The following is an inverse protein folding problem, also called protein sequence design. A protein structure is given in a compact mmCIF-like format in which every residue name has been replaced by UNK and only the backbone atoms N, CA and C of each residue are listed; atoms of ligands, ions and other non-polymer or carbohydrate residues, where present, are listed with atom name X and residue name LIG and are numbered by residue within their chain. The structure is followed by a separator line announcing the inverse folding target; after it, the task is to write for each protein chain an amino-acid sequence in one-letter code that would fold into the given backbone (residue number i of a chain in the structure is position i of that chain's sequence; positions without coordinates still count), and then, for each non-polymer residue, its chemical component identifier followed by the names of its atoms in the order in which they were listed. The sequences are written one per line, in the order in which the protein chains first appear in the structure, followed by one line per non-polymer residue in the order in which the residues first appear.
data_IF_758724574987
#
_entry.id   IF_758724574987
#
_cell.length_a   1.000
_cell.length_b   1.000
_cell.length_c   1.000
_cell.angle_alpha   90.00
_cell.angle_beta   90.00
_cell.angle_gamma   90.00
#
_symmetry.space_group_name_H-M   'P 1'
#
loop_
_entity.id
_entity.type
_entity.pdbx_description
1 polymer ?
#
# COMPACT_ATOMS: atom_id res chain seq x y z
N UNK A 1 51.09 -53.91 -3.34
CA UNK A 1 49.75 -54.16 -1.93
C UNK A 1 50.15 -53.20 -1.40
N UNK A 2 51.56 -52.81 -1.08
CA UNK A 2 51.88 -51.70 -0.13
C UNK A 2 51.60 -50.57 -0.03
N UNK A 3 50.90 -49.69 -1.55
CA UNK A 3 50.56 -48.63 -2.16
C UNK A 3 49.05 -47.93 -1.59
N UNK A 4 48.26 -49.75 -1.76
CA UNK A 4 46.77 -49.70 -1.23
C UNK A 4 46.63 -49.22 -0.10
N UNK A 5 47.55 -49.48 1.23
CA UNK A 5 47.51 -49.27 2.84
C UNK A 5 47.84 -48.40 2.84
N UNK A 6 48.97 -47.70 1.88
CA UNK A 6 49.31 -46.30 2.43
C UNK A 6 48.23 -44.93 2.16
N UNK A 7 47.39 -45.47 1.36
CA UNK A 7 45.93 -44.68 1.10
C UNK A 7 45.00 -45.01 1.50
N UNK A 8 44.68 -45.83 2.08
CA UNK A 8 43.93 -45.81 2.77
C UNK A 8 44.57 -45.39 4.63
N UNK A 9 45.79 -45.65 4.77
CA UNK A 9 45.84 -44.69 5.99
C UNK A 9 45.57 -43.72 6.09
N UNK A 10 46.49 -42.63 5.00
CA UNK A 10 46.10 -41.61 4.78
C UNK A 10 44.86 -41.06 4.96
N UNK A 11 43.65 -41.72 3.71
CA UNK A 11 42.37 -41.30 4.22
C UNK A 11 41.60 -41.24 5.48
N UNK A 12 42.00 -42.55 6.21
CA UNK A 12 41.51 -42.55 8.10
C UNK A 12 42.73 -41.44 8.67
N UNK A 13 43.80 -41.28 8.52
CA UNK A 13 44.38 -39.86 9.19
C UNK A 13 43.44 -38.93 8.46
N UNK A 14 43.32 -38.49 7.58
CA UNK A 14 42.43 -37.30 7.09
C UNK A 14 41.53 -37.30 7.78
N UNK A 15 40.58 -38.66 7.66
CA UNK A 15 39.37 -38.43 8.58
C UNK A 15 39.46 -38.05 9.87
N UNK A 16 40.26 -38.72 10.16
CA UNK A 16 40.73 -38.78 12.07
C UNK A 16 40.98 -37.14 12.41
N UNK A 17 41.74 -36.58 11.50
CA UNK A 17 42.22 -35.40 11.67
C UNK A 17 40.76 -33.90 11.28
N UNK A 18 39.49 -34.85 10.25
CA UNK A 18 38.66 -33.84 10.31
C UNK A 18 37.48 -34.07 11.02
N UNK A 19 37.85 -35.24 11.89
CA UNK A 19 36.95 -35.90 13.36
C UNK A 19 37.58 -34.95 14.34
N UNK A 20 38.73 -33.96 14.12
CA UNK A 20 39.30 -33.13 15.19
C UNK A 20 38.64 -31.73 15.18
N UNK A 21 37.86 -31.49 14.23
CA UNK A 21 37.39 -30.34 13.91
C UNK A 21 36.07 -29.74 15.25
N UNK A 22 36.63 -28.83 15.65
CA UNK A 22 35.80 -28.45 16.76
C UNK A 22 34.35 -27.35 15.75
N UNK A 23 33.90 -27.31 14.78
CA UNK A 23 33.14 -26.78 14.22
C UNK A 23 31.74 -27.45 13.49
N UNK A 24 31.87 -28.74 13.58
CA UNK A 24 30.51 -29.29 13.14
C UNK A 24 30.26 -30.19 14.48
N UNK A 25 31.13 -30.30 15.97
CA UNK A 25 30.65 -30.29 16.76
C UNK A 25 30.10 -29.77 17.57
N UNK A 26 29.57 -28.25 17.64
CA UNK A 26 29.06 -27.55 18.00
C UNK A 26 27.68 -27.76 17.74
N UNK A 27 27.28 -28.24 16.77
CA UNK A 27 25.55 -29.00 16.53
C UNK A 27 25.35 -29.71 17.58
N UNK A 28 26.04 -31.01 17.75
CA UNK A 28 25.89 -32.04 18.54
C UNK A 28 26.13 -32.21 19.20
N UNK A 29 26.67 -30.94 20.03
CA UNK A 29 27.45 -30.61 21.95
C UNK A 29 25.78 -30.15 22.00
N UNK A 30 25.28 -31.05 23.60
CA UNK A 30 24.69 -29.97 24.30
C UNK A 30 24.83 -28.98 24.50
N UNK A 31 24.07 -27.59 24.18
CA UNK A 31 24.34 -26.61 24.24
C UNK A 31 25.18 -26.24 25.64
N UNK A 32 26.54 -25.13 25.59
CA UNK A 32 27.28 -25.00 26.85
C UNK A 32 26.25 -24.01 27.69
N UNK A 33 26.52 -24.30 29.13
CA UNK A 33 25.53 -23.61 30.04
C UNK A 33 25.44 -22.22 29.59
N UNK A 34 26.66 -21.61 29.27
CA UNK A 34 26.14 -19.95 28.53
C UNK A 34 25.31 -19.84 27.52
N UNK A 35 25.32 -21.13 26.82
CA UNK A 35 24.23 -20.65 25.39
C UNK A 35 22.64 -21.09 26.27
N UNK A 36 22.89 -22.28 26.90
CA UNK A 36 21.63 -22.54 27.76
C UNK A 36 20.72 -21.06 28.34
N UNK A 37 21.62 -20.32 29.35
CA UNK A 37 21.57 -19.42 29.61
C UNK A 37 20.83 -18.23 28.75
N UNK A 38 21.58 -18.07 27.96
CA UNK A 38 21.16 -16.72 26.97
C UNK A 38 20.22 -17.01 25.86
N UNK A 39 19.95 -18.35 25.46
CA UNK A 39 18.56 -18.62 25.34
C UNK A 39 17.29 -18.77 26.33
N UNK A 40 17.87 -18.85 27.53
CA UNK A 40 16.76 -18.64 28.15
C UNK A 40 15.74 -17.12 28.33
N UNK A 41 17.06 -16.62 28.53
CA UNK A 41 16.78 -15.16 28.76
C UNK A 41 15.74 -14.29 27.47
N UNK A 42 16.61 -14.83 26.30
CA UNK A 42 16.10 -14.46 25.12
C UNK A 42 14.08 -15.05 24.79
N UNK A 43 14.10 -15.89 25.52
CA UNK A 43 12.77 -16.62 25.44
C UNK A 43 11.90 -16.07 26.23
N UNK A 44 12.46 -15.75 27.63
CA UNK A 44 11.64 -14.83 28.66
C UNK A 44 11.73 -13.09 28.01
N UNK A 45 12.83 -13.01 27.53
CA UNK A 45 12.62 -11.58 26.39
C UNK A 45 11.24 -11.47 25.71
N UNK A 46 11.00 -12.36 25.11
CA UNK A 46 10.06 -12.74 23.86
C UNK A 46 8.63 -12.85 24.10
N UNK A 47 8.45 -13.73 25.27
CA UNK A 47 7.07 -13.94 26.26
C UNK A 47 6.53 -12.55 26.75
N UNK A 48 7.92 -11.99 27.16
CA UNK A 48 7.09 -10.86 28.17
C UNK A 48 6.71 -9.43 26.82
N UNK A 49 7.74 -9.39 26.11
CA UNK A 49 7.28 -8.74 25.01
C UNK A 49 5.84 -9.28 23.76
N UNK A 50 5.53 -10.41 23.69
CA UNK A 50 4.57 -11.15 23.19
C UNK A 50 3.06 -11.02 23.96
N UNK A 51 3.50 -10.35 25.44
CA UNK A 51 2.45 -9.98 26.60
C UNK A 51 1.93 -8.66 26.65
N UNK A 52 3.07 -7.92 26.37
CA UNK A 52 3.00 -6.40 25.79
C UNK A 52 2.45 -5.85 24.92
N UNK A 53 2.87 -6.43 23.68
CA UNK A 53 1.99 -7.07 22.61
C UNK A 53 0.51 -7.01 22.65
N UNK A 54 -0.20 -7.97 23.69
CA UNK A 54 -1.62 -8.39 23.57
C UNK A 54 -1.93 -7.36 24.89
N UNK A 55 -1.56 -6.35 25.79
CA UNK A 55 -2.15 -5.64 26.33
C UNK A 55 -2.06 -4.14 25.20
N UNK A 56 -1.50 -3.73 24.55
CA UNK A 56 -1.63 -3.01 23.77
C UNK A 56 -2.78 -3.65 22.91
N UNK A 57 -3.23 -4.44 22.46
CA UNK A 57 -4.51 -4.83 21.84
C UNK A 57 -5.45 -4.61 22.54
N UNK A 58 -5.41 -4.63 23.83
CA UNK A 58 -6.46 -4.79 24.77
C UNK A 58 -7.12 -5.90 25.38
N UNK A 59 -5.49 -6.80 24.88
CA UNK A 59 -6.29 -8.02 25.98
C UNK A 59 -5.71 -8.42 27.08
N UNK A 60 -5.61 -9.37 28.04
CA UNK A 60 -5.41 -9.46 29.00
C UNK A 60 -5.08 -8.41 30.30
N UNK A 61 -5.97 -6.93 30.14
CA UNK A 61 -5.79 -6.25 30.49
C UNK A 61 -5.98 -6.36 32.50
N UNK A 62 -6.94 -7.35 32.53
CA UNK A 62 -7.12 -7.29 34.37
C UNK A 62 -5.64 -8.03 34.89
N UNK A 63 -4.61 -8.18 33.87
CA UNK A 63 -3.36 -8.40 34.67
C UNK A 63 -2.55 -7.00 35.12
N UNK A 64 -3.44 -5.74 34.76
CA UNK A 64 -2.44 -4.47 34.75
C UNK A 64 -3.35 -3.38 36.15
N UNK A 65 -2.46 -2.96 36.77
CA UNK A 65 -3.20 -2.25 37.55
C UNK A 65 -3.37 -0.75 37.03
N UNK A 66 -4.43 -0.14 37.93
CA UNK A 66 -4.73 1.05 37.36
C UNK A 66 -3.67 2.13 36.64
N UNK A 67 -2.78 2.36 37.59
CA UNK A 67 -1.37 3.08 36.86
C UNK A 67 -1.15 3.05 35.82
N UNK A 68 -1.03 1.48 35.47
CA UNK A 68 0.08 0.60 34.67
C UNK A 68 -1.10 0.72 33.06
N UNK A 69 -2.35 0.97 33.55
CA UNK A 69 -3.65 1.04 32.43
C UNK A 69 -3.43 2.18 31.95
N UNK A 70 -3.13 3.43 32.69
CA UNK A 70 -3.36 4.49 32.48
C UNK A 70 -1.96 4.68 31.87
N UNK A 71 -1.03 4.82 31.92
CA UNK A 71 0.44 4.54 31.24
C UNK A 71 0.14 3.86 30.11
N UNK A 72 -0.19 2.86 29.93
CA UNK A 72 -1.01 2.25 28.97
C UNK A 72 -1.47 2.86 27.82
N UNK A 73 -2.63 3.31 28.05
CA UNK A 73 -3.55 4.34 27.59
C UNK A 73 -2.87 5.41 27.18
N UNK A 74 -1.78 6.29 27.64
CA UNK A 74 -1.22 7.78 27.46
C UNK A 74 -0.35 6.98 26.39
N UNK A 75 0.43 5.65 26.32
CA UNK A 75 1.32 5.65 25.32
C UNK A 75 0.49 5.01 23.74
N UNK A 76 -0.53 4.54 23.96
CA UNK A 76 -1.37 4.57 22.98
C UNK A 76 -1.95 5.64 22.03
N UNK A 77 -2.16 6.42 22.73
CA UNK A 77 -3.16 8.01 22.46
C UNK A 77 -1.84 8.57 21.77
N UNK A 78 -0.77 8.85 22.28
CA UNK A 78 0.43 9.49 21.61
C UNK A 78 0.75 8.72 20.60
N UNK A 79 0.87 7.22 20.61
CA UNK A 79 0.75 6.26 19.12
C UNK A 79 -0.14 7.08 17.87
N UNK A 80 -1.36 6.58 18.09
CA UNK A 80 -2.34 7.10 17.20
C UNK A 80 -2.35 8.75 16.98
N UNK A 81 -2.50 9.17 18.12
CA UNK A 81 -2.08 10.93 17.29
C UNK A 81 -0.70 11.21 16.76
N UNK A 82 0.12 10.34 16.88
CA UNK A 82 1.57 10.40 15.81
C UNK A 82 0.72 10.21 14.28
N UNK A 83 0.24 9.05 14.34
CA UNK A 83 -0.37 7.92 12.97
C UNK A 83 -1.23 8.65 12.01
N UNK A 84 -1.69 9.92 12.92
CA UNK A 84 -2.91 10.35 12.40
C UNK A 84 -1.88 11.98 11.65
N UNK A 85 -1.52 12.24 12.72
CA UNK A 85 -0.81 13.62 11.96
C UNK A 85 0.30 13.09 10.84
N UNK A 86 0.90 12.15 10.82
CA UNK A 86 1.57 11.59 9.68
C UNK A 86 1.03 11.22 8.30
N UNK A 87 -0.46 10.80 8.46
CA UNK A 87 -1.49 10.39 7.29
C UNK A 87 -2.04 11.71 6.94
N UNK A 88 -2.40 12.80 7.59
CA UNK A 88 -3.22 14.22 7.43
C UNK A 88 -1.64 15.11 6.53
N UNK A 89 -0.64 15.03 7.24
CA UNK A 89 0.38 15.47 6.27
C UNK A 89 0.47 15.10 5.09
N UNK A 90 1.00 13.49 4.69
CA UNK A 90 0.44 12.61 3.74
C UNK A 90 -0.50 13.20 2.91
N UNK A 91 -2.02 13.15 3.13
CA UNK A 91 -3.40 13.71 2.48
C UNK A 91 -3.04 15.37 1.93
N UNK A 92 -2.69 15.87 2.89
CA UNK A 92 -2.69 17.44 2.27
C UNK A 92 -1.86 17.93 1.87
N UNK A 93 -0.32 17.11 1.39
CA UNK A 93 0.45 16.90 -0.02
C UNK A 93 -0.09 16.59 -1.34
N UNK A 94 -0.89 15.88 -1.01
CA UNK A 94 -1.53 15.26 -2.13
C UNK A 94 -2.53 15.46 -2.76
N UNK A 95 -3.65 16.83 -2.14
CA UNK A 95 -4.45 17.26 -2.27
C UNK A 95 -3.58 18.27 -2.71
N UNK A 96 -2.58 19.08 -2.36
CA UNK A 96 -2.24 20.30 -2.78
C UNK A 96 -1.49 19.85 -4.22
N UNK A 97 -0.49 18.73 -4.56
CA UNK A 97 -0.14 18.19 -5.70
C UNK A 97 -1.41 18.22 -6.85
N UNK A 98 -2.57 17.32 -6.27
CA UNK A 98 -4.07 17.64 -7.33
C UNK A 98 -4.44 18.79 -7.65
N UNK A 99 -4.75 19.94 -6.56
CA UNK A 99 -4.89 21.18 -7.04
C UNK A 99 -4.08 21.79 -7.69
N UNK A 100 -2.75 21.88 -7.31
CA UNK A 100 -2.20 22.39 -8.66
C UNK A 100 -2.38 21.95 -9.82
N UNK A 101 -1.90 20.76 -10.06
CA UNK A 101 -2.33 19.97 -11.50
C UNK A 101 -3.88 20.42 -12.25
N UNK A 102 -4.40 20.33 -11.53
CA UNK A 102 -6.00 20.99 -12.27
C UNK A 102 -6.00 21.93 -12.31
N UNK A 103 -5.40 23.56 -11.66
CA UNK A 103 -5.16 24.49 -12.10
C UNK A 103 -3.98 24.61 -13.29
N UNK A 104 -3.46 24.30 -13.67
CA UNK A 104 -2.44 24.11 -14.85
C UNK A 104 -3.55 23.68 -16.11
N UNK A 105 -4.16 22.45 -15.70
CA UNK A 105 -4.72 22.00 -16.69
C UNK A 105 -6.02 22.79 -16.75
N UNK A 106 -6.36 23.36 -16.34
CA UNK A 106 -7.43 24.29 -16.63
C UNK A 106 -6.81 25.69 -17.25
N UNK A 107 -5.58 26.03 -16.98
CA UNK A 107 -5.13 26.85 -17.76
C UNK A 107 -4.84 26.95 -19.08
N UNK A 108 -4.41 25.50 -19.32
CA UNK A 108 -3.88 25.19 -20.60
C UNK A 108 -4.81 25.06 -21.46
N UNK A 109 -6.03 24.27 -20.83
CA UNK A 109 -7.23 24.20 -21.67
C UNK A 109 -8.13 24.95 -22.12
N UNK A 110 -7.77 26.45 -21.55
CA UNK A 110 -8.80 27.80 -21.34
C UNK A 110 -7.63 28.31 -22.39
N UNK A 111 -6.23 28.14 -22.41
CA UNK A 111 -5.49 28.51 -23.49
C UNK A 111 -5.78 28.20 -24.97
N UNK A 112 -5.67 26.79 -25.13
CA UNK A 112 -6.08 25.76 -26.52
C UNK A 112 -7.21 26.40 -26.99
N UNK A 113 -8.42 26.37 -25.94
CA UNK A 113 -9.74 26.80 -26.58
C UNK A 113 -9.95 28.22 -27.25
N UNK A 114 -8.88 28.98 -26.74
CA UNK A 114 -8.97 30.51 -26.98
C UNK A 114 -7.77 30.26 -28.52
N UNK A 115 -7.02 29.90 -28.44
CA UNK A 115 -6.08 29.58 -30.04
C UNK A 115 -7.04 28.82 -30.86
N UNK A 116 -8.27 28.04 -30.09
CA UNK A 116 -8.68 26.97 -31.64
C UNK A 116 -9.87 28.54 -31.67
N UNK A 117 -10.29 29.15 -31.00
CA UNK A 117 -11.61 30.22 -31.22
C UNK A 117 -10.58 31.17 -32.57
N UNK A 118 -9.67 31.70 -31.74
CA UNK A 118 -9.01 32.73 -33.10
C UNK A 118 -8.67 31.99 -34.45
N UNK A 119 -7.79 30.27 -34.62
CA UNK A 119 -8.14 30.14 -35.35
C UNK A 119 -8.92 29.88 -36.43
N UNK A 120 -10.35 29.55 -35.32
CA UNK A 120 -11.26 29.72 -36.38
C UNK A 120 -11.99 31.08 -37.36
N UNK A 121 -11.88 31.95 -36.06
CA UNK A 121 -12.08 33.72 -36.56
C UNK A 121 -11.27 33.85 -37.86
N UNK A 122 -10.16 33.16 -37.81
CA UNK A 122 -8.99 33.55 -38.79
C UNK A 122 -9.20 32.92 -40.39
N UNK A 123 -9.81 31.75 -39.70
CA UNK A 123 -10.23 31.06 -40.75
C UNK A 123 -11.25 31.88 -41.55
N UNK A 124 -12.60 32.21 -40.95
CA UNK A 124 -13.71 32.82 -41.43
C UNK A 124 -13.67 34.20 -42.53
N UNK A 125 -12.68 34.30 -41.96
CA UNK A 125 -11.54 35.77 -42.77
C UNK A 125 -11.03 35.34 -44.26
N UNK A 126 -11.16 33.87 -44.32
CA UNK A 126 -10.03 33.66 -45.54
C UNK A 126 -10.74 32.61 -46.57
N UNK A 127 -11.79 32.16 -46.11
CA UNK A 127 -12.48 30.56 -46.96
C UNK A 127 -14.08 31.28 -47.15
N UNK A 128 -14.01 31.92 -48.64
CA UNK A 128 -15.10 31.27 -49.34
C UNK A 128 -14.35 29.98 -50.18
N UNK A 129 -15.05 28.98 -49.94
CA UNK A 129 -14.85 27.75 -50.71
C UNK A 129 -13.99 26.77 -49.63
N UNK A 130 -14.08 25.97 -49.37
CA UNK A 130 -14.02 24.65 -49.25
C UNK A 130 -14.45 23.61 -48.19
N UNK A 131 -15.54 22.45 -48.09
CA UNK A 131 -16.30 21.72 -47.78
C UNK A 131 -15.30 20.96 -46.66
N UNK A 132 -15.15 20.77 -45.27
CA UNK A 132 -14.88 19.37 -44.94
C UNK A 132 -15.40 19.14 -43.11
N UNK A 133 -16.32 18.50 -43.33
CA UNK A 133 -16.80 17.63 -42.16
C UNK A 133 -15.63 17.19 -40.84
N UNK A 134 -16.61 17.81 -39.66
CA UNK A 134 -17.20 16.78 -38.78
C UNK A 134 -17.75 17.28 -37.58
N UNK A 135 -19.35 17.52 -37.79
CA UNK A 135 -19.62 17.55 -36.30
C UNK A 135 -19.96 16.16 -35.82
N UNK A 136 -19.27 15.88 -34.55
CA UNK A 136 -19.84 15.11 -33.93
C UNK A 136 -20.32 15.86 -32.56
N UNK A 137 -21.54 16.20 -33.39
CA UNK A 137 -22.32 16.81 -32.23
C UNK A 137 -23.69 15.26 -32.35
N UNK A 138 -23.73 14.71 -30.60
CA UNK A 138 -24.37 13.41 -30.85
C UNK A 138 -25.85 13.35 -30.20
N UNK A 139 -26.48 12.74 -31.92
CA UNK A 139 -27.73 12.69 -31.70
C UNK A 139 -27.58 11.11 -32.03
N UNK A 140 -28.46 10.63 -30.72
CA UNK A 140 -29.40 9.62 -30.58
C UNK A 140 -30.04 9.51 -32.04
N UNK A 141 -29.71 8.07 -32.52
CA UNK A 141 -30.55 7.71 -33.41
C UNK A 141 -30.45 6.29 -33.28
N UNK A 142 -31.47 5.52 -32.07
CA UNK A 142 -31.75 4.51 -31.82
C UNK A 142 -32.10 3.62 -33.38
N UNK A 143 -31.41 2.70 -33.65
CA UNK A 143 -32.09 1.47 -34.69
C UNK A 143 -31.32 -0.07 -34.18
N UNK A 144 -33.12 -0.68 -34.23
CA UNK A 144 -32.83 -1.91 -33.56
C UNK A 144 -32.49 -2.91 -34.31
N UNK A 145 -31.62 -4.12 -33.34
CA UNK A 145 -31.00 -4.80 -33.39
C UNK A 145 -31.08 -5.88 -32.31
N UNK A 146 -31.52 -6.88 -32.83
CA UNK A 146 -32.39 -7.92 -32.06
C UNK A 146 -31.44 -8.73 -31.43
N UNK A 147 -31.15 -9.21 -30.06
CA UNK A 147 -30.88 -10.42 -29.28
C UNK A 147 -31.88 -10.90 -28.40
N UNK A 148 -32.37 -11.63 -27.97
CA UNK A 148 -32.93 -12.12 -26.93
C UNK A 148 -32.20 -12.72 -25.82
N UNK A 149 -32.01 -12.37 -24.55
CA UNK A 149 -31.85 -12.92 -23.72
C UNK A 149 -32.76 -12.13 -22.20
N UNK A 150 -33.37 -12.88 -21.90
CA UNK A 150 -34.36 -12.87 -20.76
C UNK A 150 -34.19 -12.40 -19.24
N UNK A 151 -34.70 -11.23 -19.11
CA UNK A 151 -34.95 -11.19 -17.61
C UNK A 151 -35.53 -9.87 -17.18
N UNK A 152 -36.77 -9.79 -16.46
CA UNK A 152 -37.59 -8.73 -16.24
C UNK A 152 -37.10 -7.99 -14.60
N UNK A 153 -37.02 -6.98 -14.39
CA UNK A 153 -38.17 -6.57 -13.86
C UNK A 153 -37.39 -4.55 -13.57
N UNK A 154 -38.99 -4.20 -13.54
CA UNK A 154 -38.74 -2.42 -13.36
C UNK A 154 -38.07 -1.61 -13.46
N UNK A 155 -38.25 -0.60 -14.22
CA UNK A 155 -38.93 0.77 -14.70
C UNK A 155 -38.85 1.92 -13.47
N UNK A 156 -38.72 2.92 -13.89
CA UNK A 156 -38.59 3.68 -14.39
C UNK A 156 -37.80 5.36 -14.82
N UNK A 157 -37.91 5.51 -15.97
CA UNK A 157 -37.72 6.73 -16.67
C UNK A 157 -36.68 8.00 -16.29
N UNK A 158 -36.23 8.49 -17.42
CA UNK A 158 -34.83 9.69 -16.36
C UNK A 158 -35.53 10.80 -17.32
N UNK A 159 -35.50 12.18 -16.28
CA UNK A 159 -35.43 13.29 -16.36
C UNK A 159 -35.14 14.07 -15.19
N UNK A 160 -35.03 15.41 -15.58
CA UNK A 160 -34.47 16.48 -14.59
C UNK A 160 -33.59 16.25 -13.19
N UNK A 161 -32.92 17.19 -13.65
CA UNK A 161 -32.22 18.05 -12.60
C UNK A 161 -31.13 17.67 -11.39
N UNK A 162 -30.04 17.80 -10.99
CA UNK A 162 -29.94 19.30 -10.59
C UNK A 162 -28.26 18.84 -10.33
N UNK A 163 -27.46 19.77 -10.29
CA UNK A 163 -26.29 20.46 -9.94
C UNK A 163 -26.02 20.02 -8.74
N UNK A 164 -25.94 19.43 -7.88
CA UNK A 164 -25.21 19.20 -6.43
C UNK A 164 -23.75 19.45 -5.99
N UNK A 165 -23.66 20.53 -6.02
CA UNK A 165 -23.11 20.77 -4.65
C UNK A 165 -21.94 20.12 -3.61
N UNK A 166 -21.19 19.80 -4.12
CA UNK A 166 -20.37 18.82 -3.25
C UNK A 166 -19.92 20.26 -1.78
N UNK A 167 -20.62 20.67 -1.30
CA UNK A 167 -19.87 21.25 0.17
C UNK A 167 -19.65 20.22 0.98
N UNK A 168 -18.38 20.20 1.28
CA UNK A 168 -17.54 19.40 2.45
C UNK A 168 -17.96 20.13 3.71
N UNK A 169 -19.10 19.27 4.46
CA UNK A 169 -19.14 20.07 5.73
C UNK A 169 -17.79 19.21 6.99
N UNK A 170 -17.56 20.51 7.42
CA UNK A 170 -16.44 20.19 8.21
C UNK A 170 -17.34 19.79 9.77
N UNK A 171 -16.79 19.38 10.62
CA UNK A 171 -17.97 19.00 11.75
C UNK A 171 -17.02 19.69 12.98
N UNK A 172 -18.23 20.27 13.89
CA UNK A 172 -17.34 20.60 15.07
C UNK A 172 -17.55 19.40 16.13
#
# INVERSE_FOLDING_TARGET
MKTIDEKISSMLDLLRRHNMLPELNSISQPPSQLEKSAHAKLTEEFAAKTKELRHMKGEELQELGIEELKQLEKLLENGLNRVIETKDEKFLKEIVTVKEKESLLMKENQRLRNKLMETLINRDDQQEEEEAVVLIAGNSVGSKSKSNTSNSSSSQNPNSQDYDDISLKLGL
#
